data_IF_673053750472
#
_entry.id   IF_673053750472
#
_cell.length_a   1.000
_cell.length_b   1.000
_cell.length_c   1.000
_cell.angle_alpha   90.00
_cell.angle_beta   90.00
_cell.angle_gamma   90.00
#
_symmetry.space_group_name_H-M   'P 1'
#
loop_
_entity.id
_entity.type
_entity.pdbx_description
1 polymer ?
#
# COMPACT_ATOMS: atom_id res chain seq x y z
N UNK A 1 28.35 -6.97 8.93
CA UNK A 1 27.21 -7.19 7.51
C UNK A 1 27.61 -7.35 6.10
N UNK A 2 26.97 -8.41 6.35
CA UNK A 2 27.53 -8.81 4.60
C UNK A 2 26.56 -8.89 3.70
N UNK A 3 27.10 -7.89 3.30
CA UNK A 3 25.94 -7.28 1.72
C UNK A 3 26.16 -8.29 0.73
N UNK A 4 25.64 -9.51 0.78
CA UNK A 4 25.38 -9.86 -0.32
C UNK A 4 24.47 -9.42 -1.87
N UNK A 5 25.39 -8.72 -2.01
CA UNK A 5 24.31 -8.12 -3.89
C UNK A 5 23.58 -8.93 -4.12
N UNK A 6 22.23 -8.30 -4.13
CA UNK A 6 20.78 -9.17 -4.51
C UNK A 6 21.15 -8.89 -6.01
N UNK A 7 21.10 -10.25 -6.65
CA UNK A 7 21.07 -9.82 -8.06
C UNK A 7 19.83 -9.54 -9.06
N UNK A 8 19.54 -8.67 -9.14
CA UNK A 8 18.39 -7.75 -9.43
C UNK A 8 18.88 -8.16 -11.35
N UNK A 9 17.51 -8.31 -12.13
CA UNK A 9 17.25 -9.07 -13.67
C UNK A 9 16.91 -8.16 -14.28
N UNK A 10 17.65 -7.61 -15.23
CA UNK A 10 17.56 -6.85 -16.20
C UNK A 10 16.92 -7.07 -17.51
N UNK A 11 16.60 -8.32 -17.84
CA UNK A 11 16.19 -9.07 -18.82
C UNK A 11 14.70 -7.95 -19.23
N UNK A 12 15.12 -7.45 -20.74
CA UNK A 12 14.22 -6.64 -21.30
C UNK A 12 12.58 -7.23 -21.09
N UNK A 13 12.29 -8.25 -21.54
CA UNK A 13 10.99 -8.98 -21.75
C UNK A 13 10.54 -9.21 -20.67
N UNK A 14 11.11 -9.54 -19.96
CA UNK A 14 11.11 -10.29 -18.53
C UNK A 14 10.21 -8.65 -17.80
N UNK A 15 10.98 -7.67 -17.71
CA UNK A 15 10.76 -5.97 -17.74
C UNK A 15 9.27 -5.61 -18.17
N UNK A 16 9.27 -5.55 -19.63
CA UNK A 16 8.09 -5.59 -20.23
C UNK A 16 6.72 -6.39 -19.48
N UNK A 17 7.08 -7.76 -19.38
CA UNK A 17 5.89 -8.34 -18.69
C UNK A 17 5.09 -7.75 -17.72
N UNK A 18 6.66 -7.51 -16.64
CA UNK A 18 5.96 -6.87 -15.15
C UNK A 18 5.36 -5.38 -15.84
N UNK A 19 5.62 -4.69 -16.40
CA UNK A 19 5.18 -3.22 -16.89
C UNK A 19 4.00 -3.24 -17.54
N UNK A 20 3.35 -4.31 -18.04
CA UNK A 20 2.17 -4.74 -19.11
C UNK A 20 0.99 -5.35 -18.70
N UNK A 21 1.29 -6.79 -17.85
CA UNK A 21 0.28 -7.71 -17.69
C UNK A 21 -0.07 -7.43 -15.84
N UNK A 22 -1.66 -6.65 -16.37
CA UNK A 22 -2.47 -6.74 -15.35
C UNK A 22 -2.24 -5.44 -14.72
N UNK A 23 -2.12 -4.68 -15.81
CA UNK A 23 -1.17 -2.74 -15.38
C UNK A 23 -1.85 -2.37 -16.39
N UNK A 24 -3.28 -1.33 -15.90
CA UNK A 24 -3.70 -0.30 -16.55
C UNK A 24 -2.88 1.12 -16.88
N UNK A 25 -2.45 1.61 -15.74
CA UNK A 25 -1.19 2.74 -16.19
C UNK A 25 0.03 2.63 -15.29
N UNK A 26 0.54 3.40 -15.75
CA UNK A 26 2.25 3.99 -14.79
C UNK A 26 2.44 5.28 -14.72
N UNK A 27 2.35 5.67 -13.68
CA UNK A 27 2.49 7.50 -13.48
C UNK A 27 4.42 7.42 -12.12
N UNK A 28 4.71 8.32 -13.00
CA UNK A 28 4.46 9.56 -13.64
C UNK A 28 4.56 9.19 -15.04
N UNK A 29 5.80 7.93 -15.29
CA UNK A 29 5.97 7.27 -16.70
C UNK A 29 6.30 6.36 -16.84
N UNK A 30 5.87 5.38 -17.38
CA UNK A 30 5.90 3.83 -18.36
C UNK A 30 7.57 3.52 -18.22
N UNK A 31 7.78 4.74 -19.42
CA UNK A 31 9.30 4.71 -19.55
C UNK A 31 10.13 5.16 -18.70
N UNK A 32 10.07 6.06 -17.80
CA UNK A 32 10.75 6.55 -16.69
C UNK A 32 11.01 5.36 -15.77
N UNK A 33 9.80 4.22 -14.92
CA UNK A 33 10.07 2.93 -14.68
C UNK A 33 10.72 1.97 -15.73
N UNK A 34 10.50 1.87 -16.44
CA UNK A 34 11.39 1.02 -17.73
C UNK A 34 12.86 1.28 -17.22
N UNK A 35 13.23 1.97 -17.80
CA UNK A 35 14.89 2.78 -17.07
C UNK A 35 15.37 2.38 -16.41
N UNK A 36 14.39 2.81 -14.94
CA UNK A 36 14.81 2.44 -13.48
C UNK A 36 15.24 0.66 -13.52
N UNK A 37 13.99 0.08 -14.00
CA UNK A 37 14.64 -1.51 -14.04
C UNK A 37 15.85 -2.11 -14.58
N UNK A 38 15.72 -1.06 -16.09
CA UNK A 38 17.20 -1.62 -16.42
C UNK A 38 18.49 -0.86 -16.35
N UNK A 39 18.49 -0.39 -15.05
CA UNK A 39 19.65 0.25 -14.82
C UNK A 39 19.92 -0.67 -13.90
N UNK A 40 19.47 -1.95 -13.46
CA UNK A 40 20.70 -2.77 -12.52
C UNK A 40 20.43 -2.78 -11.17
N UNK A 41 19.40 -1.19 -10.81
CA UNK A 41 19.30 -0.54 -9.25
C UNK A 41 18.53 -1.45 -8.49
N UNK A 42 18.67 -2.08 -7.44
CA UNK A 42 17.66 -2.63 -6.73
C UNK A 42 16.60 -1.71 -6.58
N UNK A 43 15.55 -1.58 -6.97
CA UNK A 43 14.23 -1.21 -6.11
C UNK A 43 13.37 -1.39 -4.67
N UNK A 44 12.61 -0.91 -4.36
CA UNK A 44 11.65 -1.50 -3.17
C UNK A 44 10.00 -0.91 -3.95
N UNK A 45 9.34 -2.07 -3.92
CA UNK A 45 7.99 -1.79 -4.39
C UNK A 45 7.47 -2.21 -2.89
N UNK A 46 6.04 -1.60 -2.67
CA UNK A 46 5.44 -1.49 -1.44
C UNK A 46 3.84 -1.64 -1.83
N UNK A 47 3.25 -2.70 -1.40
CA UNK A 47 1.72 -2.51 -1.71
C UNK A 47 1.10 -2.11 0.24
N UNK A 48 0.04 -0.96 0.03
CA UNK A 48 -0.47 -0.96 1.30
C UNK A 48 -2.04 -1.51 1.42
N UNK A 49 -2.51 -2.64 2.48
CA UNK A 49 -4.05 -2.44 2.78
C UNK A 49 -4.04 -2.37 4.03
N UNK A 50 -5.63 -2.49 4.64
CA UNK A 50 -6.18 -2.05 5.33
C UNK A 50 -6.70 -3.12 5.91
N UNK A 51 -6.51 -3.90 6.96
CA UNK A 51 -7.10 -5.22 7.64
C UNK A 51 -8.68 -5.00 7.68
N UNK A 52 -9.37 -4.52 7.04
CA UNK A 52 -10.94 -4.20 7.60
C UNK A 52 -12.06 -5.44 7.45
N UNK A 53 -11.07 -6.55 6.47
CA UNK A 53 -12.23 -7.79 6.81
C UNK A 53 -11.15 -8.81 7.36
N UNK A 54 -11.30 -10.07 7.50
CA UNK A 54 -10.29 -11.09 7.86
C UNK A 54 -9.89 -12.38 6.34
N UNK A 55 -10.29 -11.50 5.40
CA UNK A 55 -10.11 -12.00 3.97
C UNK A 55 -9.71 -11.47 2.83
N UNK A 56 -8.43 -11.92 1.90
CA UNK A 56 -7.98 -11.47 0.89
C UNK A 56 -8.59 -11.78 -0.28
N UNK A 57 -9.69 -10.61 -1.32
CA UNK A 57 -10.33 -11.04 -2.22
C UNK A 57 -9.67 -10.95 -3.92
N UNK A 58 -9.99 -11.51 -4.59
CA UNK A 58 -9.38 -11.65 -5.67
C UNK A 58 -8.98 -10.57 -6.73
N UNK A 59 -9.64 -9.18 -6.05
CA UNK A 59 -9.34 -7.51 -6.58
C UNK A 59 -7.72 -7.44 -5.95
N UNK A 60 -7.78 -7.95 -4.56
CA UNK A 60 -6.14 -7.75 -3.73
C UNK A 60 -5.00 -8.54 -4.35
N UNK A 61 -5.66 -9.82 -5.30
CA UNK A 61 -4.87 -11.02 -5.66
C UNK A 61 -4.02 -10.18 -6.89
N UNK A 62 -4.91 -9.46 -7.84
CA UNK A 62 -4.20 -8.68 -8.85
C UNK A 62 -2.55 -8.34 -8.76
N UNK A 63 -3.18 -7.20 -7.26
CA UNK A 63 -1.70 -6.34 -6.95
C UNK A 63 -0.74 -7.25 -6.53
N UNK A 64 -0.87 -8.12 -5.42
CA UNK A 64 -0.17 -8.91 -5.13
C UNK A 64 0.83 -9.96 -6.59
N UNK A 65 -0.02 -10.17 -7.74
CA UNK A 65 0.80 -10.58 -8.63
C UNK A 65 1.47 -9.72 -9.37
N UNK A 66 1.22 -8.57 -9.53
CA UNK A 66 2.21 -7.81 -9.97
C UNK A 66 3.69 -7.34 -9.10
N UNK A 67 3.41 -7.27 -7.51
CA UNK A 67 4.48 -7.35 -6.68
C UNK A 67 5.37 -9.14 -6.80
N UNK A 68 4.89 -9.60 -6.93
CA UNK A 68 5.50 -11.24 -7.34
C UNK A 68 6.19 -10.83 -8.56
N UNK A 69 5.94 -10.34 -9.46
CA UNK A 69 6.62 -10.49 -10.69
C UNK A 69 7.85 -9.17 -10.38
N UNK A 70 7.64 -8.10 -9.69
CA UNK A 70 9.03 -7.54 -9.26
C UNK A 70 10.51 -8.40 -8.13
N UNK A 71 9.14 -8.97 -7.41
CA UNK A 71 9.93 -10.07 -6.82
C UNK A 71 11.07 -11.03 -7.50
N UNK A 72 10.13 -11.60 -8.32
CA UNK A 72 11.05 -12.84 -9.20
C UNK A 72 12.44 -11.60 -10.20
N UNK A 73 11.81 -10.75 -10.36
CA UNK A 73 13.25 -9.77 -10.77
C UNK A 73 14.25 -9.69 -9.94
N UNK A 74 14.31 -9.68 -8.62
CA UNK A 74 15.31 -9.05 -8.08
C UNK A 74 15.00 -8.51 -6.91
N UNK A 75 13.62 -7.08 -6.82
CA UNK A 75 13.44 -6.25 -6.27
C UNK A 75 12.81 -6.68 -4.86
N UNK A 76 13.17 -5.23 -3.98
CA UNK A 76 12.86 -5.34 -2.54
C UNK A 76 11.01 -5.20 -2.83
N UNK A 77 10.77 -6.06 -1.75
CA UNK A 77 8.83 -6.25 -1.74
C UNK A 77 8.97 -5.85 -0.68
N UNK A 78 7.80 -5.34 -0.13
CA UNK A 78 6.75 -4.55 1.27
C UNK A 78 5.44 -5.27 1.16
N UNK A 79 5.05 -5.78 2.31
CA UNK A 79 3.75 -5.91 2.50
C UNK A 79 3.45 -4.74 3.78
N UNK A 80 3.02 -3.59 3.46
CA UNK A 80 2.96 -2.61 4.36
C UNK A 80 1.23 -3.07 4.56
N UNK A 81 0.88 -3.09 6.06
CA UNK A 81 -0.42 -3.11 6.52
C UNK A 81 -0.93 -2.33 7.47
N UNK A 82 -1.56 -1.42 6.96
CA UNK A 82 -2.73 -0.24 7.44
C UNK A 82 -3.12 -0.59 8.64
N UNK A 83 -2.56 -1.52 10.03
CA UNK A 83 -3.23 -1.61 11.11
C UNK A 83 -3.61 -0.30 11.98
N UNK A 84 -2.93 0.79 12.04
CA UNK A 84 -3.59 2.50 12.06
C UNK A 84 -4.25 3.14 11.37
N UNK A 85 -4.57 3.09 10.46
CA UNK A 85 -5.36 3.18 9.33
C UNK A 85 -6.78 2.39 9.04
N UNK A 86 -6.87 1.51 9.48
CA UNK A 86 -7.36 0.55 9.70
C UNK A 86 -9.01 1.06 10.46
N UNK A 87 -8.27 1.89 11.48
CA UNK A 87 -8.95 2.21 12.71
C UNK A 87 -9.75 3.83 12.43
N UNK A 88 -9.15 4.25 11.43
CA UNK A 88 -9.56 5.51 11.29
C UNK A 88 -10.80 5.18 10.03
N UNK A 89 -10.27 4.04 9.00
CA UNK A 89 -11.66 4.16 8.09
C UNK A 89 -11.07 4.65 6.75
N UNK A 90 -10.96 4.16 5.72
CA UNK A 90 -10.64 4.54 4.77
C UNK A 90 -12.25 5.10 3.66
N UNK A 91 -11.95 6.30 3.30
CA UNK A 91 -13.18 7.14 2.98
C UNK A 91 -13.46 7.02 1.36
N UNK A 92 -12.34 6.38 0.35
CA UNK A 92 -11.89 6.30 -1.05
C UNK A 92 -13.29 5.51 -1.35
N UNK A 93 -13.84 4.51 -0.37
CA UNK A 93 -15.05 3.53 -1.68
C UNK A 93 -16.39 3.73 -1.29
N UNK A 94 -16.56 4.42 -0.25
CA UNK A 94 -17.92 4.77 -0.21
C UNK A 94 -18.45 5.82 0.11
N UNK A 95 -19.82 6.37 -0.59
CA UNK A 95 -20.34 7.35 0.15
C UNK A 95 -21.16 7.53 1.43
N UNK A 96 -20.62 6.54 2.30
CA UNK A 96 -21.38 6.87 3.71
C UNK A 96 -19.65 6.27 4.56
N UNK A 97 -19.62 7.01 6.08
CA UNK A 97 -18.67 6.89 6.45
C UNK A 97 -18.56 5.09 7.15
N UNK A 98 -17.05 4.86 6.98
CA UNK A 98 -17.40 3.53 7.85
C UNK A 98 -17.47 3.39 9.20
N UNK A 99 -17.83 2.15 9.34
CA UNK A 99 -17.71 2.16 10.89
C UNK A 99 -16.34 1.76 11.47
N UNK A 100 -16.05 2.50 12.56
CA UNK A 100 -14.28 2.74 12.80
C UNK A 100 -14.49 1.02 13.51
N UNK A 101 -13.31 0.48 13.15
CA UNK A 101 -12.92 -0.40 13.99
C UNK A 101 -12.12 -0.90 14.98
N UNK A 102 -12.11 -1.40 16.16
CA UNK A 102 -11.37 -1.53 17.21
C UNK A 102 -9.92 -2.54 16.83
N UNK A 103 -9.00 -1.73 17.94
CA UNK A 103 -7.50 -2.33 17.53
C UNK A 103 -7.72 -3.69 17.62
N UNK A 104 -8.70 -4.68 18.43
CA UNK A 104 -8.72 -5.90 18.69
C UNK A 104 -9.57 -6.87 17.32
N UNK A 105 -10.43 -5.97 17.15
CA UNK A 105 -10.73 -6.43 15.11
C UNK A 105 -10.06 -6.22 14.23
N UNK A 106 -9.07 -5.50 14.32
CA UNK A 106 -8.06 -5.72 13.68
C UNK A 106 -7.03 -6.07 13.70
N UNK A 107 -6.37 -6.59 15.17
CA UNK A 107 -5.75 -7.82 14.77
C UNK A 107 -6.24 -9.08 14.62
N UNK A 108 -7.59 -9.47 15.23
CA UNK A 108 -8.57 -10.21 14.40
C UNK A 108 -8.28 -10.59 13.39
N UNK A 109 -9.14 -9.45 12.34
CA UNK A 109 -8.58 -9.97 10.27
C UNK A 109 -7.31 -9.98 10.13
N UNK A 110 -6.08 -9.68 11.06
CA UNK A 110 -5.05 -9.94 10.22
C UNK A 110 -4.45 -11.36 10.82
N UNK A 111 -4.64 -11.88 11.08
CA UNK A 111 -4.35 -13.49 11.60
C UNK A 111 -4.54 -14.15 10.39
N UNK A 112 -5.49 -14.20 9.50
CA UNK A 112 -5.16 -15.13 8.12
C UNK A 112 -4.45 -14.63 7.25
N UNK A 113 -4.19 -12.70 7.40
CA UNK A 113 -3.62 -11.73 5.88
C UNK A 113 -2.35 -12.71 5.37
N UNK A 114 -1.31 -12.57 5.97
CA UNK A 114 0.00 -13.62 5.49
C UNK A 114 -0.79 -15.25 5.31
N UNK A 115 -1.36 -15.86 5.98
CA UNK A 115 -1.14 -16.81 5.05
C UNK A 115 -1.97 -16.63 3.68
N UNK A 116 -2.89 -15.90 3.38
CA UNK A 116 -3.82 -16.11 2.31
C UNK A 116 -2.98 -15.13 1.20
N UNK A 117 -1.96 -14.33 1.62
CA UNK A 117 -1.20 -13.40 0.73
C UNK A 117 0.21 -14.36 0.41
N UNK A 118 0.63 -14.88 1.45
CA UNK A 118 1.12 -16.23 0.99
C UNK A 118 1.08 -17.36 -0.05
N UNK A 119 -0.07 -17.48 -0.47
CA UNK A 119 -0.41 -18.37 -1.85
C UNK A 119 0.19 -17.40 -3.05
N UNK A 120 0.56 -16.36 -3.35
CA UNK A 120 1.01 -15.74 -4.07
C UNK A 120 2.31 -15.33 -4.03
N UNK A 121 2.73 -14.73 -2.84
CA UNK A 121 4.05 -14.15 -2.12
C UNK A 121 5.26 -15.20 -1.32
N UNK A 122 5.99 -15.67 -1.64
CA UNK A 122 7.02 -16.38 -0.98
C UNK A 122 7.49 -15.59 0.04
N UNK A 123 6.83 -16.05 1.16
CA UNK A 123 7.45 -15.39 2.29
C UNK A 123 8.85 -16.28 3.02
N UNK A 124 8.75 -17.22 2.31
CA UNK A 124 10.07 -18.06 2.84
C UNK A 124 11.08 -17.87 2.14
N UNK A 125 10.89 -16.96 0.90
CA UNK A 125 12.77 -16.81 0.40
C UNK A 125 13.99 -16.44 0.98
N UNK A 126 14.81 -16.44 1.41
CA UNK A 126 15.87 -16.53 2.30
C UNK A 126 16.56 -15.67 1.57
N UNK A 127 16.72 -15.61 0.44
CA UNK A 127 17.53 -14.64 -0.34
C UNK A 127 16.93 -13.80 -1.12
N UNK A 128 16.40 -13.22 -1.03
CA UNK A 128 15.31 -12.72 -1.09
C UNK A 128 14.11 -11.81 -0.09
N UNK A 129 14.17 -11.74 0.74
CA UNK A 129 13.16 -11.92 1.71
C UNK A 129 11.99 -10.74 1.52
N UNK A 130 10.75 -11.00 1.44
CA UNK A 130 9.22 -9.77 1.68
C UNK A 130 9.04 -9.92 3.08
N UNK A 131 9.24 -8.62 3.26
CA UNK A 131 8.95 -8.21 4.56
C UNK A 131 7.88 -7.54 4.71
N UNK A 132 6.94 -7.79 5.83
CA UNK A 132 5.69 -7.55 6.35
C UNK A 132 5.50 -6.73 7.03
N UNK A 133 5.68 -5.18 7.08
CA UNK A 133 5.51 -4.11 7.97
C UNK A 133 3.92 -3.53 8.59
N UNK A 134 3.99 -2.86 9.71
CA UNK A 134 2.75 -2.07 9.97
C UNK A 134 2.54 -0.47 10.33
N UNK A 135 1.88 -0.25 9.75
CA UNK A 135 2.13 1.25 9.78
C UNK A 135 1.71 1.71 11.17
N UNK A 136 1.43 1.02 11.88
CA UNK A 136 0.85 1.27 13.72
C UNK A 136 3.17 2.11 14.26
N UNK A 137 3.44 1.00 13.68
CA UNK A 137 4.96 1.30 13.93
C UNK A 137 5.59 2.52 14.14
N UNK A 138 5.23 3.27 13.45
CA UNK A 138 5.31 4.72 13.25
C UNK A 138 4.21 5.35 13.34
N UNK A 139 3.06 5.46 13.07
CA UNK A 139 1.55 6.71 13.00
C UNK A 139 1.28 6.20 14.91
N UNK A 140 1.68 5.31 15.28
CA UNK A 140 0.71 5.27 16.61
C UNK A 140 1.94 6.16 17.78
N UNK A 141 2.93 6.78 17.50
CA UNK A 141 4.19 7.37 17.92
C UNK A 141 3.98 8.99 17.70
N UNK A 142 2.96 8.98 16.84
CA UNK A 142 2.65 10.83 16.63
C UNK A 142 2.21 11.51 17.75
N UNK A 143 2.86 12.58 18.13
CA UNK A 143 2.44 13.24 19.29
C UNK A 143 1.29 14.01 19.00
N UNK A 144 0.24 14.99 19.59
CA UNK A 144 -0.91 15.76 19.03
C UNK A 144 -0.07 16.92 18.33
N UNK A 145 0.79 17.35 18.42
CA UNK A 145 1.49 18.49 17.98
C UNK A 145 2.27 18.00 16.92
N UNK A 146 2.75 16.46 16.58
CA UNK A 146 2.95 16.17 15.60
C UNK A 146 1.98 16.27 14.14
N UNK A 147 0.97 15.69 15.07
CA UNK A 147 -0.29 15.79 14.28
C UNK A 147 -0.58 17.16 13.49
N UNK A 148 -0.62 18.00 14.40
CA UNK A 148 -0.92 19.48 14.31
C UNK A 148 0.14 20.42 12.88
N UNK A 149 1.35 20.18 13.33
CA UNK A 149 2.05 20.21 12.50
C UNK A 149 1.78 19.55 10.99
N UNK A 150 1.99 18.25 11.13
CA UNK A 150 1.38 18.17 9.31
C UNK A 150 0.10 18.18 8.69
N UNK A 151 -0.90 18.44 9.75
CA UNK A 151 -1.88 19.11 9.47
C UNK A 151 -1.81 20.64 8.65
N UNK A 152 -0.60 21.65 9.38
CA UNK A 152 -0.37 22.83 8.89
C UNK A 152 -0.03 22.57 7.38
N UNK A 153 0.41 21.88 6.51
CA UNK A 153 1.01 21.55 5.41
C UNK A 153 -0.34 21.42 4.36
N UNK A 154 -1.15 21.19 4.68
CA UNK A 154 -2.59 21.13 3.96
C UNK A 154 -3.19 21.84 3.80
N UNK A 155 -4.35 22.80 3.08
CA UNK A 155 -5.40 23.37 3.20
C UNK A 155 -6.48 22.78 3.23
N UNK A 156 -7.84 23.29 3.63
CA UNK A 156 -8.65 22.40 3.97
C UNK A 156 -9.28 22.56 1.88
N UNK A 157 -9.49 23.05 1.35
CA UNK A 157 -9.40 23.02 0.26
C UNK A 157 -8.30 22.16 -0.89
N UNK A 158 -7.38 21.56 -0.55
CA UNK A 158 -6.35 20.73 -1.36
C UNK A 158 -7.09 19.55 -0.37
N UNK A 159 -7.87 19.51 0.77
CA UNK A 159 -8.31 18.34 1.27
C UNK A 159 -9.16 17.29 0.32
N UNK A 160 -10.48 18.51 0.36
CA UNK A 160 -11.51 18.45 -0.43
C UNK A 160 -11.52 18.22 -2.10
N UNK A 161 -10.20 18.45 -2.83
CA UNK A 161 -10.21 18.61 -3.72
C UNK A 161 -9.63 16.92 -4.15
N UNK A 162 -9.62 16.04 -3.31
CA UNK A 162 -8.83 14.55 -3.43
C UNK A 162 -10.70 14.09 -4.02
N UNK A 163 -10.43 12.90 -4.84
CA UNK A 163 -11.91 12.28 -5.01
C UNK A 163 -12.69 11.50 -4.11
N UNK A 164 -12.16 11.02 -3.43
CA UNK A 164 -13.19 11.08 -2.41
C UNK A 164 -14.02 11.42 -1.73
N UNK A 165 -13.44 13.19 -1.19
CA UNK A 165 -14.10 14.04 -0.83
C UNK A 165 -15.12 14.62 -1.24
N UNK A 166 -14.13 14.92 -2.50
CA UNK A 166 -15.78 15.48 -3.54
C UNK A 166 -16.74 15.14 -3.93
N UNK A 167 -16.40 13.89 -4.20
CA UNK A 167 -17.69 12.74 -4.59
C UNK A 167 -18.40 13.28 -3.28
N UNK A 168 -18.42 13.23 -2.46
CA UNK A 168 -19.24 12.87 -0.59
C UNK A 168 -19.71 14.57 -0.68
N UNK A 169 -19.09 15.23 -0.56
CA UNK A 169 -19.54 17.37 -0.84
C UNK A 169 -20.30 17.32 -1.94
N UNK A 170 -19.96 16.65 -3.44
CA UNK A 170 -21.02 16.91 -4.31
C UNK A 170 -22.71 15.94 -3.69
N UNK A 171 -22.54 14.70 -3.46
CA UNK A 171 -23.81 14.18 -2.70
C UNK A 171 -24.11 14.58 -1.28
N UNK A 172 -23.71 15.35 -0.72
CA UNK A 172 -24.09 16.14 0.19
C UNK A 172 -24.10 15.16 1.36
N UNK A 173 -22.99 14.56 1.23
CA UNK A 173 -22.76 13.51 2.32
C UNK A 173 -21.54 13.94 3.53
N UNK A 174 -21.94 13.87 5.06
CA UNK A 174 -20.70 13.99 6.26
C UNK A 174 -19.89 14.24 5.75
N UNK A 175 -18.78 14.60 5.93
CA UNK A 175 -17.26 13.80 5.99
C UNK A 175 -16.61 14.35 7.80
N UNK A 176 -16.12 13.81 8.38
CA UNK A 176 -15.68 13.39 9.68
C UNK A 176 -14.47 14.20 9.67
N UNK A 177 -13.88 15.18 10.74
CA UNK A 177 -12.56 15.46 10.64
C UNK A 177 -11.58 14.46 10.73
N UNK A 178 -12.05 13.43 11.24
CA UNK A 178 -10.70 12.40 11.75
C UNK A 178 -10.38 11.65 10.06
N UNK A 179 -11.38 11.61 9.36
CA UNK A 179 -11.07 11.22 7.77
C UNK A 179 -10.32 11.69 7.57
N UNK A 180 -9.97 13.32 7.47
CA UNK A 180 -8.73 14.09 6.71
C UNK A 180 -7.40 13.49 7.45
N UNK A 181 -7.47 12.46 8.43
CA UNK A 181 -6.07 11.85 8.53
C UNK A 181 -6.16 10.50 7.85
N UNK A 182 -6.69 10.27 7.26
CA UNK A 182 -6.44 8.73 6.29
C UNK A 182 -5.46 9.11 5.16
N UNK A 183 -5.71 10.26 4.25
CA UNK A 183 -4.79 10.16 2.98
C UNK A 183 -3.31 11.13 3.63
#
# INVERSE_FOLDING_TARGET
MNTQAHHVITDEHLINEALSRSVAEILPSKDGLKKELQSGRRLTFYLGIDPTANYVHLGHSTNYLILERFHALGHRIIVLIGDFTAMIGDPSDKTSMRVQLTREQVLENLQTFKAQIGKILDFNDIDNPIEFQFNSEWLSKLTFEDSVELASNFTVQQMLERDAFKKRVAAEKPLFVHEFFYP
#
